data_IF_387036815471
#
_entry.id   IF_387036815471
#
_cell.length_a   1.000
_cell.length_b   1.000
_cell.length_c   1.000
_cell.angle_alpha   90.00
_cell.angle_beta   90.00
_cell.angle_gamma   90.00
#
_symmetry.space_group_name_H-M   'P 1'
#
loop_
_entity.id
_entity.type
_entity.pdbx_description
1 polymer ?
#
# COMPACT_ATOMS: atom_id res chain seq x y z
N UNK A 1 -1.99 28.53 -0.44
CA UNK A 1 -1.09 27.67 0.14
C UNK A 1 0.39 27.99 0.10
N UNK A 2 1.58 28.37 0.96
CA UNK A 2 2.77 28.05 -0.18
C UNK A 2 3.54 27.61 1.13
N UNK A 3 4.47 26.95 0.72
CA UNK A 3 5.01 25.89 1.26
C UNK A 3 6.75 26.09 0.59
N UNK A 4 7.90 26.15 1.60
CA UNK A 4 9.07 25.97 1.26
C UNK A 4 9.23 24.58 0.73
N UNK A 5 10.26 24.25 -0.38
CA UNK A 5 10.87 23.30 -0.53
C UNK A 5 11.80 22.67 0.34
N UNK A 6 12.53 21.47 0.26
CA UNK A 6 13.76 21.16 0.62
C UNK A 6 14.73 20.91 -0.62
N UNK A 7 15.85 21.79 -0.16
CA UNK A 7 16.68 21.53 -1.76
C UNK A 7 18.21 20.81 -0.66
N UNK A 8 18.57 19.95 -1.80
CA UNK A 8 19.78 18.95 -1.25
C UNK A 8 20.87 18.81 -1.83
N UNK A 9 22.06 19.12 -1.38
CA UNK A 9 23.81 19.56 -1.65
C UNK A 9 23.65 17.60 -1.51
N UNK A 10 24.79 17.51 -2.46
CA UNK A 10 25.55 15.83 -2.04
C UNK A 10 26.68 16.34 -1.89
N UNK A 11 27.18 15.86 -1.01
CA UNK A 11 28.97 16.24 -1.19
C UNK A 11 29.66 14.98 -1.22
N UNK A 12 30.37 14.38 -1.60
CA UNK A 12 30.81 12.85 -1.79
C UNK A 12 32.11 12.84 -0.91
N UNK A 13 32.43 12.20 -0.51
CA UNK A 13 33.19 12.29 1.13
C UNK A 13 34.06 10.71 0.08
N UNK A 14 35.54 10.48 -0.39
CA UNK A 14 35.54 9.24 -0.76
C UNK A 14 37.18 9.22 0.18
N UNK A 15 36.53 8.08 1.03
CA UNK A 15 38.42 7.70 1.64
C UNK A 15 38.22 6.31 1.39
N UNK A 16 39.71 6.15 1.08
CA UNK A 16 40.81 5.16 0.68
C UNK A 16 41.14 4.52 1.98
N UNK A 17 40.33 3.30 1.82
CA UNK A 17 41.24 2.04 3.07
C UNK A 17 41.65 1.03 2.50
N UNK A 18 43.10 0.77 3.01
CA UNK A 18 43.93 -0.85 2.57
C UNK A 18 42.87 -1.44 2.20
N UNK A 19 41.34 -1.97 2.39
CA UNK A 19 40.71 -2.47 1.93
C UNK A 19 39.96 -2.49 0.79
N UNK A 20 39.50 -0.77 0.16
CA UNK A 20 39.21 -0.12 -1.00
C UNK A 20 38.50 1.08 -1.09
N UNK A 21 38.30 1.28 -2.05
CA UNK A 21 37.46 2.65 -2.00
C UNK A 21 36.21 2.57 -1.08
N UNK A 22 35.98 3.09 -0.25
CA UNK A 22 34.57 3.90 0.68
C UNK A 22 33.78 5.06 0.17
N UNK A 23 33.11 5.09 -0.87
CA UNK A 23 32.26 6.62 -1.07
C UNK A 23 31.27 6.58 -0.14
N UNK A 24 31.14 7.47 0.95
CA UNK A 24 30.12 8.15 1.43
C UNK A 24 29.78 8.84 1.21
N UNK A 25 28.37 9.11 1.16
CA UNK A 25 27.33 10.36 0.44
C UNK A 25 27.05 11.34 2.05
N UNK A 26 27.58 12.05 1.89
CA UNK A 26 26.84 13.08 3.12
C UNK A 26 25.86 14.37 2.08
N UNK A 27 24.32 13.57 2.58
CA UNK A 27 23.51 14.65 1.61
C UNK A 27 22.66 15.80 3.08
N UNK A 28 23.15 16.97 2.89
CA UNK A 28 22.41 18.49 3.68
C UNK A 28 20.79 18.47 2.71
N UNK A 29 19.77 18.62 3.59
CA UNK A 29 18.91 19.47 3.57
C UNK A 29 19.11 20.79 3.66
N UNK A 30 18.63 21.22 3.07
CA UNK A 30 18.40 23.69 2.94
C UNK A 30 16.94 23.69 2.62
N UNK A 31 16.63 25.11 3.27
CA UNK A 31 15.32 25.47 2.65
C UNK A 31 15.98 26.11 1.53
N UNK A 32 14.87 25.70 0.49
CA UNK A 32 14.34 25.85 -0.66
C UNK A 32 13.46 27.24 -1.46
N UNK A 33 13.30 27.08 -2.32
CA UNK A 33 12.08 28.16 -3.25
C UNK A 33 10.47 28.06 -2.60
N UNK A 34 9.98 28.60 -2.18
CA UNK A 34 8.40 28.26 -2.04
C UNK A 34 7.92 28.01 -2.84
N UNK A 35 7.21 27.08 -3.10
CA UNK A 35 6.04 26.50 -4.02
C UNK A 35 4.76 26.89 -3.42
N UNK A 36 3.80 27.06 -4.60
CA UNK A 36 2.41 26.98 -4.48
C UNK A 36 1.75 25.53 -4.74
N UNK A 37 1.07 26.00 -3.44
CA UNK A 37 -0.13 24.45 -2.66
C UNK A 37 -1.08 24.27 -3.69
N UNK A 38 -1.32 23.31 -4.70
CA UNK A 38 -2.79 23.49 -5.06
C UNK A 38 -3.93 22.91 -4.21
N UNK A 39 -5.26 23.10 -4.74
CA UNK A 39 -6.57 23.61 -3.91
C UNK A 39 -7.08 22.74 -3.09
N UNK A 40 -6.24 21.09 -3.43
CA UNK A 40 -6.52 19.77 -2.61
C UNK A 40 -5.87 19.71 -1.34
N UNK A 41 -5.00 20.31 -1.18
CA UNK A 41 -3.99 20.39 0.59
C UNK A 41 -5.03 21.13 1.32
N UNK A 42 -6.00 22.08 0.93
CA UNK A 42 -6.67 22.90 1.80
C UNK A 42 -8.08 21.93 1.65
N UNK A 43 -8.60 21.52 1.24
CA UNK A 43 -10.01 20.38 1.03
C UNK A 43 -10.28 20.34 2.53
N UNK A 44 -11.54 19.78 2.62
CA UNK A 44 -12.33 19.42 4.10
C UNK A 44 -11.77 17.71 4.41
N UNK A 45 -11.46 17.72 5.43
CA UNK A 45 -10.82 16.14 6.09
C UNK A 45 -12.06 15.38 6.19
N UNK A 46 -12.48 14.32 5.30
CA UNK A 46 -14.07 13.48 5.00
C UNK A 46 -13.24 11.71 5.23
N UNK A 47 -13.11 11.34 6.39
CA UNK A 47 -12.76 10.43 6.54
C UNK A 47 -13.70 9.01 5.88
N UNK A 48 -14.55 9.26 6.09
CA UNK A 48 -15.77 8.48 5.50
C UNK A 48 -16.04 8.37 3.71
N UNK A 49 -15.30 9.26 3.24
CA UNK A 49 -15.25 9.12 1.43
C UNK A 49 -13.94 8.46 1.09
N UNK A 50 -12.90 8.81 2.46
CA UNK A 50 -11.66 8.00 2.10
C UNK A 50 -11.97 6.51 2.22
N UNK A 51 -12.65 5.84 3.55
CA UNK A 51 -12.73 4.83 3.69
C UNK A 51 -13.49 3.95 2.11
N UNK A 52 -14.77 4.90 1.97
CA UNK A 52 -15.50 4.22 1.01
C UNK A 52 -14.77 4.03 -0.21
N UNK A 53 -13.88 5.08 -0.77
CA UNK A 53 -13.20 4.75 -1.77
C UNK A 53 -11.97 3.57 -1.99
N UNK A 54 -11.07 3.74 -1.00
CA UNK A 54 -10.80 2.71 -0.95
C UNK A 54 -11.42 1.44 -0.46
N UNK A 55 -12.43 0.94 -0.30
CA UNK A 55 -13.25 0.13 0.36
C UNK A 55 -13.76 -0.63 -1.60
N UNK A 56 -13.78 0.81 -2.37
CA UNK A 56 -14.00 0.50 -3.39
C UNK A 56 -13.09 0.10 -4.43
N UNK A 57 -12.22 0.78 -4.62
CA UNK A 57 -10.78 0.28 -5.45
C UNK A 57 -10.35 -0.90 -4.82
N UNK A 58 -9.72 -1.48 -3.28
CA UNK A 58 -10.18 -3.09 -3.14
C UNK A 58 -10.73 -3.94 -4.16
N UNK A 59 -12.10 -3.75 -3.95
CA UNK A 59 -13.07 -4.40 -4.47
C UNK A 59 -13.07 -4.52 -5.67
N UNK A 60 -13.04 -3.92 -6.35
CA UNK A 60 -12.61 -4.07 -7.85
C UNK A 60 -11.59 -4.74 -8.75
N UNK A 61 -10.40 -4.65 -7.85
CA UNK A 61 -9.20 -5.67 -7.72
C UNK A 61 -8.87 -6.87 -7.31
N UNK A 62 -10.32 -7.15 -6.40
CA UNK A 62 -10.61 -8.36 -5.89
C UNK A 62 -10.58 -10.10 -7.17
N UNK A 63 -10.05 -10.63 -7.42
CA UNK A 63 -9.53 -11.83 -8.21
C UNK A 63 -11.56 -12.44 -7.81
N UNK A 64 -11.91 -12.93 -8.89
CA UNK A 64 -13.27 -13.89 -8.76
C UNK A 64 -13.14 -15.22 -7.62
N UNK A 65 -13.45 -15.57 -7.00
CA UNK A 65 -13.46 -16.57 -6.35
C UNK A 65 -15.01 -17.42 -6.56
N UNK A 66 -14.63 -19.05 -6.12
CA UNK A 66 -15.71 -19.68 -6.14
C UNK A 66 -15.72 -21.23 -6.30
N UNK A 67 -16.83 -22.08 -6.33
CA UNK A 67 -16.44 -23.30 -6.71
C UNK A 67 -17.15 -23.28 -7.95
N UNK A 68 -17.24 -24.56 -8.81
CA UNK A 68 -17.34 -24.71 -10.17
C UNK A 68 -19.08 -24.46 -10.28
N UNK A 69 -19.35 -24.06 -11.38
CA UNK A 69 -21.06 -23.48 -11.64
C UNK A 69 -21.91 -24.86 -11.16
N UNK A 70 -21.56 -26.06 -11.21
CA UNK A 70 -22.81 -27.07 -10.68
C UNK A 70 -22.17 -27.48 -8.86
N UNK A 71 -21.05 -26.77 -8.36
CA UNK A 71 -20.23 -27.38 -7.37
C UNK A 71 -21.58 -27.22 -6.87
N UNK A 72 -21.42 -28.34 -5.51
CA UNK A 72 -22.04 -28.77 -4.57
C UNK A 72 -23.38 -29.63 -4.78
N UNK A 73 -24.03 -30.08 -6.26
CA UNK A 73 -25.27 -30.97 -5.92
C UNK A 73 -23.93 -32.05 -7.58
N UNK A 74 -23.07 -31.40 -8.21
CA UNK A 74 -22.62 -32.48 -9.14
C UNK A 74 -21.10 -32.94 -8.77
N UNK A 75 -20.58 -32.35 -7.90
CA UNK A 75 -19.24 -32.43 -7.77
C UNK A 75 -18.54 -32.46 -6.40
N UNK A 76 -17.52 -33.59 -6.07
CA UNK A 76 -16.84 -33.67 -4.99
C UNK A 76 -16.50 -32.25 -3.49
N UNK A 77 -17.95 -32.59 -3.02
CA UNK A 77 -17.50 -31.27 -1.68
C UNK A 77 -17.17 -31.82 -0.23
N UNK A 78 -16.67 -30.97 0.59
CA UNK A 78 -16.69 -31.11 1.72
C UNK A 78 -18.11 -32.46 2.44
N UNK A 79 -18.06 -33.38 2.67
CA UNK A 79 -19.23 -34.20 3.28
C UNK A 79 -19.92 -34.59 1.82
N UNK A 80 -19.56 -34.91 0.28
CA UNK A 80 -19.95 -35.67 -0.70
C UNK A 80 -19.09 -36.57 -1.26
N UNK A 81 -17.48 -36.51 -0.72
CA UNK A 81 -16.57 -37.36 -1.38
C UNK A 81 -17.00 -38.81 -0.94
N UNK A 82 -18.37 -38.83 0.00
CA UNK A 82 -18.23 -40.43 0.80
C UNK A 82 -19.43 -41.13 0.19
N UNK A 83 -19.32 -42.21 -0.30
CA UNK A 83 -20.48 -43.00 -0.52
C UNK A 83 -21.38 -43.11 0.46
N UNK A 84 -23.07 -42.37 0.25
CA UNK A 84 -24.15 -42.04 1.39
C UNK A 84 -24.90 -42.79 1.32
N UNK A 85 -25.79 -43.61 2.23
CA UNK A 85 -26.92 -44.24 2.31
C UNK A 85 -27.95 -43.34 2.78
N UNK A 86 -28.87 -43.95 2.27
CA UNK A 86 -30.17 -43.12 3.03
C UNK A 86 -30.84 -43.52 3.90
N UNK A 87 -31.24 -43.07 5.27
CA UNK A 87 -31.54 -43.67 6.17
C UNK A 87 -33.07 -43.51 6.50
N UNK A 88 -34.10 -43.89 5.87
CA UNK A 88 -35.74 -44.07 6.51
C UNK A 88 -35.88 -44.72 7.87
N UNK A 89 -37.32 -44.82 7.71
CA UNK A 89 -37.98 -45.34 9.53
C UNK A 89 -37.11 -46.32 10.11
N UNK A 90 -37.19 -46.53 11.14
CA UNK A 90 -37.11 -47.61 12.14
C UNK A 90 -35.69 -47.51 12.91
N UNK A 91 -34.46 -46.44 12.40
CA UNK A 91 -33.20 -46.65 13.24
C UNK A 91 -33.04 -45.60 13.88
N UNK A 92 -33.95 -44.83 14.51
CA UNK A 92 -33.56 -43.72 15.77
C UNK A 92 -33.43 -42.66 15.72
N UNK A 93 -33.13 -42.20 14.37
CA UNK A 93 -32.39 -41.06 14.10
C UNK A 93 -33.07 -40.25 12.93
N UNK A 94 -32.98 -38.98 12.58
CA UNK A 94 -33.57 -38.10 11.31
C UNK A 94 -33.19 -38.80 10.27
N UNK A 95 -33.94 -38.94 9.49
CA UNK A 95 -34.30 -39.32 8.22
C UNK A 95 -33.42 -38.56 6.97
N UNK A 96 -32.16 -38.67 7.15
CA UNK A 96 -31.46 -37.73 6.45
C UNK A 96 -30.24 -38.98 5.41
N UNK A 97 -29.67 -38.35 4.66
CA UNK A 97 -28.24 -38.95 3.77
C UNK A 97 -27.12 -38.79 5.25
N UNK A 98 -26.87 -40.18 4.92
CA UNK A 98 -25.27 -40.93 6.17
C UNK A 98 -24.40 -40.91 5.23
N UNK A 99 -23.04 -41.22 5.96
CA UNK A 99 -21.99 -41.71 5.69
C UNK A 99 -22.45 -43.11 5.43
N UNK A 100 -21.73 -43.86 4.86
CA UNK A 100 -22.04 -44.90 4.48
C UNK A 100 -20.79 -45.90 5.71
N UNK A 101 -21.68 -46.59 6.54
CA UNK A 101 -21.14 -47.01 7.91
C UNK A 101 -21.31 -46.67 8.98
N UNK A 102 -21.59 -45.08 9.23
CA UNK A 102 -21.13 -44.01 10.46
C UNK A 102 -23.02 -43.09 10.54
N UNK A 103 -23.12 -42.70 11.61
CA UNK A 103 -24.14 -41.99 11.66
C UNK A 103 -24.17 -40.48 11.28
N UNK A 104 -22.81 -40.15 10.51
CA UNK A 104 -22.50 -39.05 10.34
C UNK A 104 -23.36 -38.25 9.20
N UNK A 105 -24.05 -37.53 9.13
CA UNK A 105 -25.18 -36.99 8.48
C UNK A 105 -24.22 -36.60 6.97
N UNK A 106 -24.71 -36.08 6.00
CA UNK A 106 -24.22 -36.22 5.09
C UNK A 106 -25.30 -35.26 3.72
N UNK A 107 -24.81 -34.46 2.79
CA UNK A 107 -25.27 -34.07 1.46
C UNK A 107 -26.67 -32.31 2.28
N UNK A 108 -26.96 -33.35 3.04
CA UNK A 108 -27.73 -31.64 3.87
C UNK A 108 -26.87 -30.78 4.30
N UNK A 109 -27.71 -29.66 3.69
CA UNK A 109 -27.22 -28.09 4.27
C UNK A 109 -27.34 -27.85 5.71
N UNK A 110 -28.11 -28.34 6.03
CA UNK A 110 -28.24 -28.55 7.92
C UNK A 110 -27.19 -29.53 8.78
N UNK A 111 -26.73 -29.77 8.14
CA UNK A 111 -25.70 -31.23 9.01
C UNK A 111 -24.31 -30.49 8.88
N UNK A 112 -23.89 -30.30 10.42
CA UNK A 112 -22.64 -29.94 10.44
C UNK A 112 -21.61 -31.25 9.29
N UNK A 113 -20.88 -30.63 8.84
CA UNK A 113 -20.05 -31.11 7.35
C UNK A 113 -20.47 -31.87 6.01
N UNK A 114 -21.98 -31.35 6.37
CA UNK A 114 -22.32 -31.35 4.85
C UNK A 114 -22.63 -30.51 3.92
N UNK A 115 -23.63 -30.74 2.76
CA UNK A 115 -23.75 -29.65 1.50
C UNK A 115 -23.55 -28.16 1.86
N UNK A 116 -22.46 -27.45 1.67
CA UNK A 116 -22.72 -25.85 1.54
C UNK A 116 -23.91 -25.41 0.64
N UNK A 117 -25.41 -24.68 1.22
CA UNK A 117 -25.92 -24.56 0.77
C UNK A 117 -25.77 -23.02 -0.18
N UNK A 118 -24.77 -22.24 0.29
CA UNK A 118 -25.04 -21.20 -0.99
C UNK A 118 -23.53 -21.08 -0.59
N UNK A 119 -22.69 -21.45 -1.34
CA UNK A 119 -21.24 -21.10 -1.98
C UNK A 119 -21.11 -19.99 -2.48
N UNK A 120 -19.87 -19.44 -2.58
CA UNK A 120 -18.85 -18.84 -3.55
C UNK A 120 -19.05 -18.95 -4.49
N UNK A 121 -19.96 -17.79 -5.24
CA UNK A 121 -20.05 -18.27 -7.00
C UNK A 121 -18.63 -17.25 -7.91
N UNK A 122 -17.80 -17.91 -9.21
CA UNK A 122 -17.46 -16.96 -9.64
C UNK A 122 -17.94 -15.80 -10.81
N UNK A 123 -19.04 -16.76 -10.92
CA UNK A 123 -20.55 -15.13 -11.74
C UNK A 123 -20.61 -14.40 -10.82
N UNK A 124 -20.48 -13.69 -9.60
CA UNK A 124 -20.63 -13.07 -8.36
C UNK A 124 -19.60 -11.83 -8.94
N UNK A 125 -20.65 -10.60 -9.34
CA UNK A 125 -20.05 -9.30 -9.73
C UNK A 125 -19.21 -8.67 -8.22
N UNK A 126 -18.03 -8.83 -7.64
CA UNK A 126 -17.12 -7.96 -6.37
C UNK A 126 -17.24 -6.69 -6.74
N UNK A 127 -17.30 -5.78 -8.12
CA UNK A 127 -16.90 -4.62 -7.99
C UNK A 127 -17.83 -3.51 -7.40
N UNK A 128 -17.42 -2.76 -7.05
CA UNK A 128 -18.22 -1.68 -6.02
C UNK A 128 -17.73 -0.28 -7.00
N UNK A 129 -19.05 -0.05 -7.45
CA UNK A 129 -18.85 1.71 -8.49
C UNK A 129 -18.66 2.88 -7.42
N UNK A 130 -18.20 3.37 -7.84
CA UNK A 130 -18.10 5.07 -7.24
C UNK A 130 -18.00 5.71 -8.06
N UNK A 131 -18.92 7.41 -7.67
CA UNK A 131 -18.80 8.18 -8.50
C UNK A 131 -17.75 8.68 -8.64
N UNK A 132 -17.23 9.54 -9.55
CA UNK A 132 -16.16 10.42 -10.21
C UNK A 132 -15.81 11.59 -8.97
N UNK A 133 -17.21 11.94 -9.11
CA UNK A 133 -16.84 13.33 -7.63
C UNK A 133 -16.67 12.77 -6.51
N UNK A 134 -17.17 11.53 -6.11
CA UNK A 134 -17.19 10.94 -4.58
C UNK A 134 -15.49 11.03 -4.57
N UNK A 135 -14.57 10.16 -6.00
CA UNK A 135 -13.39 9.83 -5.68
C UNK A 135 -12.69 10.57 -5.97
N UNK A 136 -12.76 11.79 -6.61
CA UNK A 136 -11.75 12.81 -6.45
C UNK A 136 -11.81 13.90 -4.91
N UNK A 137 -13.24 13.70 -4.47
CA UNK A 137 -13.48 14.58 -3.36
C UNK A 137 -12.44 13.74 -1.89
N UNK A 138 -12.36 12.15 -2.48
CA UNK A 138 -11.95 11.48 -1.44
C UNK A 138 -10.30 11.26 -1.58
N UNK A 139 -9.68 11.84 -2.61
CA UNK A 139 -8.11 11.96 -3.05
C UNK A 139 -7.99 13.28 -2.34
N UNK A 140 -8.77 14.19 -2.50
CA UNK A 140 -8.42 15.10 -2.52
C UNK A 140 -8.61 15.31 -0.66
N UNK A 141 -9.67 15.43 -0.07
CA UNK A 141 -9.86 15.17 1.14
C UNK A 141 -8.34 14.22 2.13
N UNK A 142 -7.75 12.73 1.18
CA UNK A 142 -6.63 12.09 1.51
C UNK A 142 -5.26 13.24 1.43
N UNK A 143 -5.35 13.79 0.79
CA UNK A 143 -3.72 15.12 0.26
C UNK A 143 -3.67 15.67 1.14
N UNK A 144 -5.19 16.42 1.63
CA UNK A 144 -5.18 17.34 3.11
C UNK A 144 -4.36 16.66 4.11
N UNK A 145 -5.19 15.59 4.29
CA UNK A 145 -4.87 15.08 5.50
C UNK A 145 -3.18 14.37 5.70
N UNK A 146 -2.42 14.25 4.69
CA UNK A 146 -0.74 14.23 4.26
C UNK A 146 -0.08 15.66 4.81
N UNK A 147 -0.84 16.39 5.17
CA UNK A 147 -0.55 18.01 5.23
C UNK A 147 -0.45 18.61 6.87
N UNK A 148 -0.97 17.15 7.64
CA UNK A 148 -1.14 17.51 9.14
C UNK A 148 -0.33 16.53 9.81
N UNK A 149 0.54 16.53 10.55
CA UNK A 149 1.80 16.16 11.31
C UNK A 149 0.98 15.12 11.91
N UNK A 150 -0.06 15.50 12.99
CA UNK A 150 -0.58 15.02 13.59
C UNK A 150 -1.56 13.81 13.18
N UNK A 151 -2.26 14.09 11.98
CA UNK A 151 -2.79 12.61 11.50
C UNK A 151 -1.70 11.92 11.01
N UNK A 152 -0.41 12.16 10.39
CA UNK A 152 0.87 11.03 10.08
C UNK A 152 1.36 10.57 11.19
N UNK A 153 1.52 11.28 11.99
CA UNK A 153 1.86 10.87 13.52
C UNK A 153 1.01 9.96 14.39
N UNK A 154 -0.35 10.42 14.10
CA UNK A 154 -1.63 9.43 14.70
C UNK A 154 -1.58 8.13 14.11
N UNK A 155 -1.09 8.09 12.64
CA UNK A 155 -0.91 6.33 11.59
C UNK A 155 0.04 5.33 12.05
N UNK A 156 0.74 6.02 12.96
CA UNK A 156 2.44 5.69 13.52
C UNK A 156 3.53 5.57 12.60
N UNK A 157 3.95 6.56 11.59
CA UNK A 157 4.70 7.10 11.22
C UNK A 157 5.92 7.70 12.02
N UNK A 158 6.78 7.47 11.86
CA UNK A 158 8.36 7.74 13.04
C UNK A 158 8.68 9.46 11.95
N UNK A 159 8.78 10.53 12.00
CA UNK A 159 9.81 11.60 11.55
C UNK A 159 10.62 12.57 12.39
N UNK A 160 10.91 13.37 12.75
CA UNK A 160 11.35 14.29 13.28
C UNK A 160 11.02 15.31 13.76
N UNK A 161 10.76 15.83 14.68
CA UNK A 161 10.19 16.96 15.08
C UNK A 161 10.70 18.08 14.02
N UNK A 162 11.23 18.46 13.40
CA UNK A 162 12.12 19.35 12.63
C UNK A 162 11.21 19.26 11.01
N UNK A 163 10.47 18.01 10.89
CA UNK A 163 10.03 18.10 9.63
C UNK A 163 8.78 18.58 9.49
N UNK A 164 8.76 19.50 8.09
CA UNK A 164 7.66 20.68 7.69
C UNK A 164 7.09 19.28 6.72
N UNK A 165 5.45 20.00 6.96
CA UNK A 165 4.37 19.56 6.41
C UNK A 165 3.82 20.23 5.40
N UNK A 166 3.64 19.83 3.84
CA UNK A 166 3.81 18.76 3.80
C UNK A 166 5.09 18.61 3.41
N UNK A 167 5.81 17.58 2.73
CA UNK A 167 7.31 17.28 2.63
C UNK A 167 7.25 17.81 0.90
N UNK A 168 8.16 18.80 0.49
CA UNK A 168 8.13 19.15 -0.82
C UNK A 168 9.77 18.95 -1.11
N UNK A 169 10.20 18.25 -2.30
CA UNK A 169 11.79 18.01 -3.18
C UNK A 169 11.45 18.97 -4.02
N UNK A 170 12.31 20.12 -3.83
CA UNK A 170 12.77 20.85 -5.00
C UNK A 170 13.67 20.78 -5.87
N UNK A 171 15.11 20.72 -5.73
CA UNK A 171 16.20 20.81 -6.49
C UNK A 171 17.96 19.59 -5.76
N UNK A 172 18.53 18.78 -6.69
CA UNK A 172 19.08 17.94 -5.92
C UNK A 172 20.67 18.59 -6.75
N UNK A 173 21.75 18.64 -6.03
CA UNK A 173 22.78 19.23 -6.68
C UNK A 173 23.95 18.06 -6.12
N UNK A 174 24.90 18.20 -6.97
CA UNK A 174 26.37 17.36 -6.49
C UNK A 174 27.17 18.07 -7.61
N UNK A 175 28.24 17.98 -6.86
CA UNK A 175 29.79 18.73 -7.03
C UNK A 175 30.02 19.84 -7.82
N UNK A 176 28.55 20.62 -7.53
CA UNK A 176 27.83 22.03 -8.17
C UNK A 176 27.23 22.09 -9.87
N UNK A 177 26.92 20.69 -10.00
CA UNK A 177 26.04 20.91 -10.83
C UNK A 177 24.60 20.57 -10.36
N UNK A 178 23.64 21.21 -10.71
CA UNK A 178 22.12 21.06 -10.47
C UNK A 178 21.51 20.33 -11.06
N UNK A 179 20.66 19.32 -10.57
CA UNK A 179 19.49 18.53 -11.67
C UNK A 179 18.30 18.76 -11.01
N UNK A 180 17.72 18.50 -11.65
CA UNK A 180 16.09 18.14 -11.08
C UNK A 180 16.07 17.02 -10.39
N UNK A 181 15.20 16.94 -9.04
CA UNK A 181 15.24 15.41 -8.29
C UNK A 181 14.81 14.31 -9.12
N UNK A 182 13.89 14.48 -10.15
CA UNK A 182 13.88 13.00 -10.73
C UNK A 182 14.57 12.67 -11.36
N UNK A 183 15.16 13.50 -11.99
CA UNK A 183 16.31 12.71 -12.60
C UNK A 183 17.73 12.53 -12.74
N UNK A 184 18.46 11.89 -10.86
CA UNK A 184 18.81 11.81 -10.17
C UNK A 184 19.92 10.97 -11.00
N UNK A 185 21.39 10.83 -11.32
CA UNK A 185 22.60 10.55 -11.58
C UNK A 185 21.95 8.74 -11.33
N UNK A 186 22.15 7.90 -12.10
CA UNK A 186 21.84 6.21 -11.90
C UNK A 186 22.99 5.73 -10.80
N UNK A 187 24.13 6.09 -10.59
CA UNK A 187 25.34 5.57 -9.99
C UNK A 187 24.61 5.88 -8.46
N UNK A 188 24.50 4.35 -8.22
CA UNK A 188 24.16 4.02 -6.39
C UNK A 188 23.09 5.08 -5.63
N UNK A 189 22.45 5.14 -6.80
CA UNK A 189 20.55 5.99 -6.58
C UNK A 189 19.96 5.56 -5.59
N UNK A 190 19.60 4.28 -5.28
CA UNK A 190 19.08 4.12 -3.76
C UNK A 190 20.07 4.82 -2.23
N UNK A 191 21.09 4.26 -2.51
CA UNK A 191 21.98 4.99 -1.36
C UNK A 191 21.67 6.40 -1.37
N UNK A 192 21.62 7.75 -2.49
CA UNK A 192 21.30 9.12 -1.83
C UNK A 192 20.31 9.36 -2.11
N UNK A 193 19.30 8.21 -2.01
CA UNK A 193 17.49 8.17 -1.35
C UNK A 193 17.79 7.89 -0.48
N UNK A 194 18.15 7.15 0.30
CA UNK A 194 18.02 7.02 1.79
C UNK A 194 18.53 7.98 2.38
N UNK A 195 19.82 7.82 1.94
CA UNK A 195 20.47 9.59 2.68
C UNK A 195 19.98 10.81 2.69
N UNK A 196 19.22 10.95 1.35
CA UNK A 196 18.04 12.05 1.12
C UNK A 196 16.72 12.10 2.02
N UNK A 197 16.54 11.13 2.49
CA UNK A 197 15.23 10.95 3.09
C UNK A 197 15.51 11.15 5.02
N UNK A 198 17.02 10.19 5.35
CA UNK A 198 17.67 10.68 6.67
C UNK A 198 18.09 11.98 7.03
N UNK A 199 18.48 12.94 5.94
CA UNK A 199 19.15 14.41 5.94
C UNK A 199 17.60 15.21 6.07
N UNK A 200 16.29 14.72 5.54
CA UNK A 200 15.30 15.35 6.11
C UNK A 200 14.64 15.02 7.71
N UNK A 201 15.17 14.13 8.11
CA UNK A 201 14.91 13.59 9.24
C UNK A 201 13.51 12.26 8.92
N UNK A 202 13.84 11.98 8.07
CA UNK A 202 12.54 10.31 7.73
C UNK A 202 13.47 9.17 7.81
N UNK A 203 14.56 8.98 8.04
CA UNK A 203 15.19 7.90 8.35
C UNK A 203 14.60 6.98 9.31
N UNK A 204 14.23 7.15 10.46
CA UNK A 204 13.51 6.44 11.57
C UNK A 204 11.79 5.84 10.99
N UNK A 205 11.52 5.86 10.32
CA UNK A 205 10.58 5.41 9.29
C UNK A 205 10.82 4.51 8.43
N UNK A 206 11.94 4.90 7.77
CA UNK A 206 12.69 3.47 6.65
C UNK A 206 13.30 2.38 7.60
N UNK A 207 13.63 2.80 8.62
CA UNK A 207 14.05 1.52 9.99
C UNK A 207 13.37 0.84 10.12
N UNK A 208 12.01 1.80 10.60
CA UNK A 208 10.71 0.90 11.25
C UNK A 208 10.04 0.19 10.23
N UNK A 209 10.15 0.60 8.98
CA UNK A 209 9.60 -0.58 7.92
C UNK A 209 10.59 -1.33 7.19
N UNK A 210 11.80 -1.32 7.62
CA UNK A 210 12.48 -2.91 7.44
C UNK A 210 12.63 -3.95 8.43
N UNK A 211 12.99 -3.34 9.59
CA UNK A 211 12.80 -3.96 11.08
C UNK A 211 11.61 -5.00 10.88
N UNK A 212 10.30 -4.21 10.41
CA UNK A 212 9.11 -4.74 10.97
C UNK A 212 8.74 -5.53 9.60
N UNK A 213 9.70 -6.04 8.63
CA UNK A 213 9.57 -6.77 7.30
C UNK A 213 9.96 -8.54 8.15
N UNK A 214 8.63 -9.16 8.34
CA UNK A 214 8.46 -10.27 8.56
C UNK A 214 7.79 -11.34 7.67
N UNK A 215 8.12 -12.58 7.80
CA UNK A 215 7.24 -14.11 7.35
C UNK A 215 5.97 -14.02 7.77
N UNK A 216 5.08 -13.91 6.81
CA UNK A 216 3.27 -14.18 7.09
C UNK A 216 3.48 -15.40 8.04
N UNK A 217 2.67 -15.54 9.15
CA UNK A 217 1.93 -16.59 9.74
C UNK A 217 1.02 -17.59 8.95
N UNK A 218 0.06 -16.80 7.92
CA UNK A 218 -0.88 -17.66 7.60
C UNK A 218 -0.18 -17.97 6.58
N UNK A 219 -1.56 -19.12 5.61
CA UNK A 219 -1.24 -19.39 4.08
C UNK A 219 -1.03 -18.28 3.07
N UNK A 220 -0.80 -17.35 3.32
CA UNK A 220 -0.65 -16.43 2.54
C UNK A 220 1.49 -16.32 1.72
N UNK A 221 2.10 -17.00 2.42
CA UNK A 221 3.29 -17.13 2.26
C UNK A 221 3.88 -18.45 1.01
N UNK A 222 2.65 -19.07 1.04
CA UNK A 222 2.64 -20.10 0.42
C UNK A 222 2.04 -20.43 -0.88
N UNK A 223 1.45 -18.54 -1.49
CA UNK A 223 1.12 -18.36 -2.53
C UNK A 223 1.74 -17.34 -2.57
N UNK A 224 2.90 -16.93 -3.06
CA UNK A 224 3.71 -15.70 -3.49
C UNK A 224 3.93 -14.69 -2.76
N UNK A 225 3.09 -14.41 -1.16
CA UNK A 225 3.32 -13.54 -0.43
C UNK A 225 4.11 -14.16 1.19
N UNK A 226 5.69 -14.38 1.03
CA UNK A 226 5.80 -14.72 1.67
C UNK A 226 6.55 -13.68 3.04
N UNK A 227 6.85 -12.70 2.21
CA UNK A 227 6.99 -11.64 3.46
C UNK A 227 5.46 -10.33 3.54
N UNK A 228 5.53 -9.47 4.83
CA UNK A 228 4.79 -8.41 4.90
C UNK A 228 5.79 -7.38 5.64
N UNK A 229 5.80 -6.56 4.60
CA UNK A 229 6.39 -5.03 5.02
C UNK A 229 5.61 -4.51 5.38
N UNK A 230 5.96 -3.42 6.54
CA UNK A 230 4.74 -2.33 6.66
C UNK A 230 4.85 -1.16 5.80
N UNK A 231 3.67 -0.89 5.75
CA UNK A 231 3.75 0.91 4.48
C UNK A 231 4.83 1.61 5.23
N UNK A 232 5.20 2.48 4.48
CA UNK A 232 6.70 3.77 4.81
C UNK A 232 6.29 4.90 3.96
N UNK A 233 6.65 5.48 3.82
CA UNK A 233 7.09 7.02 2.67
C UNK A 233 6.24 6.47 1.69
N UNK A 234 5.04 7.36 1.17
CA UNK A 234 4.78 7.19 -0.32
C UNK A 234 5.55 8.18 -1.00
N UNK A 235 6.32 8.68 -2.08
CA UNK A 235 7.27 9.40 -2.72
C UNK A 235 6.46 9.56 -4.30
N UNK A 236 5.44 10.76 -4.44
CA UNK A 236 4.94 10.74 -5.48
C UNK A 236 5.67 11.94 -6.08
N UNK A 237 5.65 11.45 -7.83
CA UNK A 237 6.85 11.89 -9.03
C UNK A 237 5.72 12.47 -10.14
N UNK A 238 6.20 13.35 -11.03
CA UNK A 238 5.52 13.76 -11.89
C UNK A 238 5.59 12.39 -13.14
N UNK A 239 6.89 12.06 -13.13
CA UNK A 239 7.72 10.43 -14.37
C UNK A 239 8.20 9.65 -13.41
N UNK A 240 8.12 8.38 -14.03
CA UNK A 240 8.93 7.02 -13.68
C UNK A 240 10.25 7.48 -13.88
N UNK A 241 11.34 8.73 -13.42
CA UNK A 241 12.54 8.61 -13.71
C UNK A 241 13.19 7.95 -12.46
N UNK A 242 14.40 8.39 -12.75
CA UNK A 242 15.28 7.73 -11.76
C UNK A 242 15.24 7.37 -10.40
N UNK A 243 14.93 8.48 -9.72
CA UNK A 243 14.19 8.94 -8.05
C UNK A 243 13.30 7.98 -8.15
N UNK A 244 12.55 8.00 -9.08
CA UNK A 244 11.05 6.51 -8.82
C UNK A 244 11.96 4.98 -8.88
N UNK A 245 12.85 4.73 -9.60
CA UNK A 245 13.44 3.35 -9.61
C UNK A 245 13.95 2.95 -8.72
N UNK A 246 15.20 4.54 -7.73
CA UNK A 246 15.84 4.75 -6.66
C UNK A 246 14.82 4.14 -5.84
N UNK A 247 14.08 4.63 -5.16
CA UNK A 247 12.87 4.91 -4.18
C UNK A 247 12.13 3.38 -3.93
N UNK A 248 12.03 2.74 -4.99
CA UNK A 248 11.05 1.38 -5.59
C UNK A 248 12.13 0.41 -4.97
N UNK A 249 13.36 0.45 -4.84
CA UNK A 249 13.59 -0.67 -3.70
C UNK A 249 13.87 -0.59 -2.21
N UNK A 250 13.64 0.66 -2.22
CA UNK A 250 13.50 0.59 -0.38
C UNK A 250 12.03 -0.15 -0.09
N UNK A 251 12.43 -0.86 0.81
CA UNK A 251 11.44 -1.61 1.81
C UNK A 251 10.34 -1.00 1.90
N UNK A 252 8.58 -0.97 1.99
CA UNK A 252 7.99 0.42 2.76
C UNK A 252 7.79 0.93 1.66
N UNK A 253 8.54 1.62 0.88
CA UNK A 253 8.54 2.68 0.17
C UNK A 253 7.52 2.35 -0.94
N UNK A 254 6.56 3.22 -1.67
CA UNK A 254 5.82 3.21 -2.73
C UNK A 254 6.01 4.45 -3.69
N UNK A 255 5.87 4.29 -4.47
CA UNK A 255 6.71 5.51 -5.67
C UNK A 255 4.87 5.37 -6.40
N UNK A 256 4.03 6.61 -6.52
CA UNK A 256 3.26 6.69 -7.72
C UNK A 256 3.28 8.19 -8.46
N UNK A 257 2.66 8.29 -9.49
CA UNK A 257 2.46 8.89 -10.19
C UNK A 257 1.58 10.29 -10.01
N UNK A 258 2.04 11.46 -9.74
CA UNK A 258 1.32 12.62 -9.77
C UNK A 258 -0.67 12.19 -10.43
N UNK A 259 -0.34 11.94 -11.52
CA UNK A 259 -1.96 11.62 -12.37
C UNK A 259 -2.55 10.20 -12.01
N UNK A 260 -1.81 9.23 -11.92
CA UNK A 260 -2.73 8.30 -11.28
C UNK A 260 -2.68 8.09 -10.00
N UNK A 261 -2.42 9.17 -9.31
CA UNK A 261 -2.33 9.18 -7.28
C UNK A 261 -4.18 8.72 -6.89
N UNK A 262 -4.58 7.91 -6.24
CA UNK A 262 -5.69 7.56 -5.47
C UNK A 262 -5.58 7.52 -4.48
N UNK A 263 -7.24 7.44 -4.01
CA UNK A 263 -7.00 7.92 -2.18
C UNK A 263 -6.32 6.72 -1.46
N UNK A 264 -6.33 5.28 -2.01
CA UNK A 264 -5.76 4.29 -1.60
C UNK A 264 -3.94 4.29 -1.25
N UNK A 265 -3.51 4.97 -2.24
CA UNK A 265 -2.16 5.33 -1.92
C UNK A 265 -1.53 6.22 -0.98
N UNK A 266 -2.79 7.21 -1.10
CA UNK A 266 -2.85 8.04 0.25
C UNK A 266 -2.95 7.80 1.99
N UNK A 267 -3.98 6.52 1.74
CA UNK A 267 -4.83 6.34 3.02
C UNK A 267 -4.94 4.51 3.24
N UNK A 268 -3.76 3.66 2.73
CA UNK A 268 -3.65 2.28 3.13
C UNK A 268 -4.52 1.80 3.85
N UNK A 269 -5.52 1.03 3.60
CA UNK A 269 -6.35 0.17 4.28
C UNK A 269 -7.71 1.30 4.69
N UNK A 270 -7.89 2.02 4.18
CA UNK A 270 -8.83 3.43 4.76
C UNK A 270 -8.53 4.46 5.64
N UNK A 271 -7.54 4.46 6.19
CA UNK A 271 -7.20 5.14 7.09
C UNK A 271 -5.83 6.49 7.04
N UNK A 272 -6.25 7.83 6.79
CA UNK A 272 -5.53 8.71 6.01
C UNK A 272 -4.55 9.08 6.88
N UNK A 273 -3.45 9.92 6.48
CA UNK A 273 -1.87 10.19 7.10
C UNK A 273 -1.09 9.43 6.85
N UNK A 274 -0.52 9.43 5.33
CA UNK A 274 0.26 8.60 4.97
C UNK A 274 1.45 9.50 5.20
N UNK A 275 2.58 8.79 5.62
CA UNK A 275 3.99 9.92 5.29
C UNK A 275 4.32 10.29 3.73
N UNK A 276 4.23 10.91 3.26
CA UNK A 276 4.28 11.56 1.81
C UNK A 276 5.18 12.58 1.85
N UNK A 277 5.62 12.19 0.72
CA UNK A 277 7.30 13.47 0.13
C UNK A 277 6.42 13.49 -1.27
N UNK A 278 6.81 14.88 -1.62
CA UNK A 278 6.22 15.36 -3.21
C UNK A 278 7.36 15.86 -3.86
N UNK A 279 7.23 15.71 -4.94
CA UNK A 279 8.59 16.36 -6.17
C UNK A 279 7.80 17.70 -6.52
N UNK A 280 8.41 18.66 -6.53
CA UNK A 280 7.89 20.48 -6.67
C UNK A 280 7.07 19.50 -8.58
N UNK A 281 7.43 19.07 -9.15
CA UNK A 281 7.35 18.99 -10.62
C UNK A 281 5.80 17.70 -10.43
N UNK A 282 5.65 16.89 -9.81
CA UNK A 282 4.58 16.20 -8.95
C UNK A 282 3.39 16.91 -8.09
N UNK A 283 3.77 18.18 -7.58
CA UNK A 283 2.91 19.34 -7.52
C UNK A 283 2.28 20.09 -8.34
N UNK A 284 3.05 20.68 -9.18
CA UNK A 284 2.50 21.41 -10.62
C UNK A 284 1.60 20.04 -11.42
N UNK A 285 1.68 18.81 -11.64
CA UNK A 285 1.15 18.39 -12.56
C UNK A 285 -0.20 18.09 -11.75
N UNK A 286 -0.69 18.05 -10.40
CA UNK A 286 -1.89 18.10 -9.83
C UNK A 286 -2.72 19.28 -10.27
N UNK A 287 -2.21 20.00 -10.17
CA UNK A 287 -3.26 21.42 -11.01
C UNK A 287 -3.83 20.70 -12.32
#
# INVERSE_FOLDING_TARGET
>A
MKVKTYELTNTIEVEELEAGIIIDYSIEASDGKNVNLPSAFGSEFRPDLIRRAVHASRANRRRSYGHREHGGKRAPQPGMKHSVEWWGKGRGVSRIMRKSGARTGAQNPHTRGGRRAHGPMVLKDWSQKLNSKEANAARDSAIAATADSEKVAARGHKFSDSVRFPIVLGGYSEDGENFDIESLPLEKATKKFIAMMESIGLGADLTRANDGSNIRAGKGKMRGRRRRTPRSILLVVAQRDALAKAARNVPGVDVVVAKDLCAEDLAPGGDAGRLTVWTKAAIEALE
#
